data_IF_092291401760
#
_entry.id   IF_092291401760
#
_cell.length_a   1.000
_cell.length_b   1.000
_cell.length_c   1.000
_cell.angle_alpha   90.00
_cell.angle_beta   90.00
_cell.angle_gamma   90.00
#
_symmetry.space_group_name_H-M   'P 1'
#
loop_
_entity.id
_entity.type
_entity.pdbx_description
1 polymer ?
#
# COMPACT_ATOMS: atom_id res chain seq x y z
N UNK A 1 10.77 -4.36 14.09
CA UNK A 1 12.24 -3.53 14.48
C UNK A 1 12.11 -2.53 14.06
N UNK A 2 12.47 -1.89 14.95
CA UNK A 2 12.71 -0.09 15.21
C UNK A 2 13.44 0.32 13.87
N UNK A 3 15.14 -0.20 13.77
CA UNK A 3 15.67 0.01 12.12
C UNK A 3 14.57 -0.27 11.09
N UNK A 4 14.39 -0.96 11.02
CA UNK A 4 13.49 -1.82 9.75
C UNK A 4 12.40 -0.28 9.76
N UNK A 5 11.73 -0.12 10.39
CA UNK A 5 10.78 1.18 10.20
C UNK A 5 11.47 2.78 10.30
N UNK A 6 12.49 2.74 10.42
CA UNK A 6 14.05 3.87 10.57
C UNK A 6 14.01 3.88 8.97
N UNK A 7 14.36 2.40 8.51
CA UNK A 7 14.41 2.91 7.10
C UNK A 7 13.70 3.10 6.04
N UNK A 8 12.38 2.90 6.11
CA UNK A 8 11.29 2.82 5.66
C UNK A 8 10.95 4.52 5.43
N UNK A 9 10.95 4.88 6.60
CA UNK A 9 11.50 6.54 6.92
C UNK A 9 12.13 7.27 6.06
N UNK A 10 13.36 6.89 5.87
CA UNK A 10 14.49 7.34 5.24
C UNK A 10 14.08 7.59 3.31
N UNK A 11 14.06 5.72 3.13
CA UNK A 11 14.23 5.73 2.26
C UNK A 11 13.02 5.42 1.19
N UNK A 12 11.92 4.91 1.59
CA UNK A 12 10.31 5.29 0.88
C UNK A 12 9.97 6.75 1.22
N UNK A 13 9.42 6.81 2.35
CA UNK A 13 8.04 7.92 2.56
C UNK A 13 8.47 9.13 1.90
N UNK A 14 9.70 9.56 2.00
CA UNK A 14 10.09 11.10 1.56
C UNK A 14 9.72 11.27 -0.02
N UNK A 15 9.70 10.52 -1.31
CA UNK A 15 9.19 10.30 -1.95
C UNK A 15 7.79 10.64 -2.53
N UNK A 16 7.37 9.97 -1.67
CA UNK A 16 5.27 10.24 -1.28
C UNK A 16 4.60 11.19 -1.12
N UNK A 17 5.96 11.88 0.08
CA UNK A 17 5.69 12.53 0.77
C UNK A 17 5.65 13.88 0.20
N UNK A 18 6.71 14.24 -0.44
CA UNK A 18 7.02 15.50 -1.76
C UNK A 18 5.90 15.27 -2.57
N UNK A 19 5.41 13.98 -3.26
CA UNK A 19 4.10 13.83 -4.56
C UNK A 19 2.88 14.70 -3.55
N UNK A 20 3.01 14.05 -2.68
CA UNK A 20 1.31 14.71 -2.04
C UNK A 20 1.63 15.66 -1.76
N UNK A 21 2.51 16.83 -0.87
CA UNK A 21 2.57 17.74 -0.79
C UNK A 21 2.63 18.53 -1.92
N UNK A 22 3.43 18.45 -3.22
CA UNK A 22 2.75 19.01 -4.69
C UNK A 22 1.17 18.87 -4.94
N UNK A 23 1.02 18.07 -5.14
CA UNK A 23 -0.97 18.09 -5.02
C UNK A 23 -1.40 19.11 -4.68
N UNK A 24 -1.09 19.32 -3.23
CA UNK A 24 -1.56 20.25 -2.09
C UNK A 24 -1.30 21.78 -2.24
N UNK A 25 0.46 21.64 -2.75
CA UNK A 25 0.49 23.05 -3.44
C UNK A 25 0.46 23.77 -4.51
N UNK A 26 -0.23 22.60 -5.84
CA UNK A 26 -0.90 22.50 -6.70
C UNK A 26 -2.26 23.07 -6.40
N UNK A 27 -2.98 22.87 -5.30
CA UNK A 27 -4.95 22.62 -5.07
C UNK A 27 -5.46 21.67 -5.91
N UNK A 28 -5.08 20.96 -6.11
CA UNK A 28 -5.48 19.51 -6.69
C UNK A 28 -6.53 18.91 -5.97
N UNK A 29 -5.87 18.62 -4.39
CA UNK A 29 -6.45 18.28 -3.80
C UNK A 29 -6.86 18.71 -2.02
N UNK A 30 -8.13 19.04 -2.03
CA UNK A 30 -8.74 19.60 -0.44
C UNK A 30 -9.19 18.74 0.31
N UNK A 31 -8.90 18.71 1.88
CA UNK A 31 -9.37 17.63 2.41
C UNK A 31 -10.72 18.10 3.20
N UNK A 32 -10.93 18.60 2.66
CA UNK A 32 -12.45 19.53 3.26
C UNK A 32 -13.59 18.81 2.04
N UNK A 33 -13.14 18.86 1.39
CA UNK A 33 -14.10 18.32 0.20
C UNK A 33 -14.37 16.48 0.11
N UNK A 34 -15.38 16.20 0.78
CA UNK A 34 -15.41 15.01 0.86
C UNK A 34 -15.74 14.22 -0.56
N UNK A 35 -16.07 14.79 -2.09
CA UNK A 35 -15.52 13.89 -2.78
C UNK A 35 -14.06 13.89 -3.61
N UNK A 36 -13.68 14.80 -3.26
CA UNK A 36 -12.41 14.69 -3.46
C UNK A 36 -11.56 13.77 -2.14
N UNK A 37 -11.84 13.70 -1.00
CA UNK A 37 -11.13 12.67 -0.44
C UNK A 37 -11.59 11.58 -0.61
N UNK A 38 -12.66 11.10 -1.01
CA UNK A 38 -13.49 9.59 -1.36
C UNK A 38 -12.05 8.98 -2.74
N UNK A 39 -11.95 10.27 -3.76
CA UNK A 39 -11.91 9.56 -4.70
C UNK A 39 -9.88 9.75 -4.60
N UNK A 40 -9.84 10.82 -3.89
CA UNK A 40 -8.22 10.25 -3.30
C UNK A 40 -8.12 9.29 -2.36
N UNK A 41 -8.88 8.39 -1.36
CA UNK A 41 -8.75 7.25 -0.92
C UNK A 41 -8.74 6.21 -1.91
N UNK A 42 -9.73 6.30 -2.79
CA UNK A 42 -9.65 5.08 -3.81
C UNK A 42 -8.67 4.81 -4.96
N UNK A 43 -7.84 6.06 -5.17
CA UNK A 43 -6.99 6.16 -6.26
C UNK A 43 -5.50 5.87 -5.37
N UNK A 44 -5.45 6.67 -4.47
CA UNK A 44 -4.07 6.57 -3.67
C UNK A 44 -3.70 5.43 -2.46
N UNK A 45 -4.68 4.73 -2.28
CA UNK A 45 -4.67 3.96 -0.93
C UNK A 45 -3.83 2.56 -1.61
N UNK A 46 -4.40 1.62 -2.44
CA UNK A 46 -4.59 1.03 -3.07
C UNK A 46 -3.20 1.33 -3.68
N UNK A 47 -2.42 1.76 -4.22
CA UNK A 47 -1.51 2.40 -4.55
C UNK A 47 -0.42 2.48 -4.09
N UNK A 48 0.03 2.70 -2.56
CA UNK A 48 0.33 2.77 -1.67
C UNK A 48 0.89 1.88 -0.61
N UNK A 49 -0.25 1.08 -0.46
CA UNK A 49 -0.31 -0.37 -0.41
C UNK A 49 0.45 -1.33 -1.43
N UNK A 50 0.10 -1.09 -2.63
CA UNK A 50 0.97 -1.75 -3.35
C UNK A 50 2.76 -1.59 -3.57
N UNK A 51 2.78 0.10 -3.58
CA UNK A 51 4.43 0.32 -3.31
C UNK A 51 5.05 -0.16 -2.41
N UNK A 52 4.07 -0.30 -1.02
CA UNK A 52 4.69 -0.95 0.20
C UNK A 52 5.09 -2.47 -0.08
N UNK A 53 3.91 -3.33 -0.54
CA UNK A 53 4.25 -4.25 -0.96
C UNK A 53 5.71 -4.60 -1.68
N UNK A 54 5.94 -4.01 -2.86
CA UNK A 54 6.98 -4.03 -3.78
C UNK A 54 8.58 -3.27 -2.38
N UNK A 55 8.23 -2.32 -1.71
CA UNK A 55 9.09 -2.25 -1.07
C UNK A 55 9.35 -3.49 0.19
N UNK A 56 8.68 -3.89 0.64
CA UNK A 56 8.69 -5.21 1.37
C UNK A 56 9.70 -6.42 0.88
N UNK A 57 8.91 -6.39 -0.15
CA UNK A 57 9.66 -7.73 -1.19
C UNK A 57 11.01 -7.76 -1.53
N UNK A 58 11.59 -6.37 -1.76
CA UNK A 58 12.42 -5.41 -2.18
C UNK A 58 13.63 -6.12 -1.07
N UNK A 59 12.84 -5.55 -0.15
CA UNK A 59 13.89 -5.59 0.97
C UNK A 59 13.98 -6.74 1.69
N UNK A 60 13.13 -7.82 1.68
CA UNK A 60 13.11 -9.18 2.02
C UNK A 60 14.14 -10.32 0.81
N UNK A 61 13.82 -9.83 0.03
CA UNK A 61 15.03 -10.73 -0.84
C UNK A 61 16.03 -10.50 -1.25
N UNK A 62 16.54 -8.87 -0.57
CA UNK A 62 17.89 -8.32 -1.13
C UNK A 62 18.71 -8.58 -0.11
N UNK A 63 19.60 -9.10 -0.32
CA UNK A 63 20.67 -9.75 0.78
C UNK A 63 21.65 -8.22 1.08
N UNK A 64 22.04 -8.33 1.98
CA UNK A 64 22.28 -7.50 2.90
C UNK A 64 24.33 -7.29 2.78
N UNK A 65 24.23 -5.93 2.81
CA UNK A 65 25.35 -6.16 2.64
C UNK A 65 26.18 -6.47 3.94
N UNK A 66 28.22 -7.70 3.49
CA UNK A 66 28.40 -8.14 4.47
C UNK A 66 29.34 -7.04 5.19
N UNK A 67 28.34 -6.94 6.89
CA UNK A 67 29.42 -6.10 7.95
C UNK A 67 30.10 -7.23 8.62
N UNK A 68 31.78 -7.30 9.23
CA UNK A 68 32.46 -8.26 9.33
C UNK A 68 32.04 -8.15 10.98
N UNK A 69 31.85 -7.19 11.48
CA UNK A 69 31.68 -7.18 13.04
C UNK A 69 30.17 -7.65 13.24
N UNK A 70 29.41 -7.83 12.46
CA UNK A 70 28.03 -8.69 12.46
C UNK A 70 27.94 -9.98 13.28
N UNK A 71 27.38 -10.41 14.27
CA UNK A 71 27.51 -11.64 14.62
C UNK A 71 26.12 -12.50 14.08
N UNK A 72 25.42 -11.56 13.39
CA UNK A 72 23.69 -12.31 12.95
C UNK A 72 24.23 -12.91 11.65
N UNK A 73 22.98 -13.90 11.11
CA UNK A 73 23.46 -14.32 9.62
C UNK A 73 23.32 -13.57 9.04
N UNK A 74 24.15 -13.90 7.79
CA UNK A 74 24.86 -13.26 6.49
C UNK A 74 23.77 -13.67 5.69
N UNK A 75 23.16 -12.56 4.41
CA UNK A 75 22.19 -13.48 3.19
C UNK A 75 20.91 -13.11 3.41
N UNK A 76 20.07 -13.81 2.18
CA UNK A 76 18.86 -12.67 2.03
C UNK A 76 17.85 -13.12 3.06
N UNK A 77 17.35 -11.96 3.67
CA UNK A 77 16.20 -12.13 4.90
C UNK A 77 15.48 -13.19 4.67
N UNK A 78 14.63 -12.92 3.72
CA UNK A 78 13.60 -14.62 3.13
C UNK A 78 14.18 -15.49 3.67
N UNK A 79 14.97 -16.46 3.09
CA UNK A 79 16.10 -17.20 2.74
C UNK A 79 16.88 -17.64 4.16
N UNK A 80 17.35 -17.02 5.13
CA UNK A 80 17.50 -16.98 6.32
C UNK A 80 16.08 -17.40 7.33
N UNK A 81 15.30 -16.80 6.82
CA UNK A 81 13.83 -16.71 8.08
C UNK A 81 14.03 -18.14 7.62
N UNK A 82 13.64 -18.84 6.42
CA UNK A 82 13.19 -19.77 5.82
C UNK A 82 13.68 -21.41 6.47
N UNK A 83 15.11 -21.07 6.08
CA UNK A 83 16.07 -22.09 6.48
C UNK A 83 17.01 -21.52 7.39
N UNK A 84 16.98 -21.38 7.89
CA UNK A 84 18.18 -20.66 8.87
C UNK A 84 19.36 -21.29 9.30
N UNK A 85 19.25 -23.01 9.35
CA UNK A 85 20.79 -24.16 9.18
C UNK A 85 21.21 -23.90 7.80
N UNK A 86 21.79 -23.25 7.27
CA UNK A 86 22.13 -22.78 5.60
C UNK A 86 22.73 -21.90 6.07
N UNK A 87 22.61 -20.98 7.34
CA UNK A 87 23.41 -19.50 7.54
C UNK A 87 23.77 -20.05 8.71
N UNK A 88 24.14 -21.39 9.56
CA UNK A 88 24.34 -21.37 10.98
C UNK A 88 23.49 -20.83 11.90
N UNK A 89 22.56 -20.45 11.66
CA UNK A 89 21.24 -19.84 12.47
C UNK A 89 20.58 -20.85 13.38
N UNK A 90 19.71 -20.73 14.44
CA UNK A 90 18.95 -21.74 15.02
C UNK A 90 17.68 -21.06 14.31
N UNK A 91 16.42 -21.68 14.46
CA UNK A 91 15.10 -21.53 13.92
C UNK A 91 14.34 -21.44 15.40
N UNK A 92 14.15 -20.20 15.74
CA UNK A 92 13.62 -19.82 17.40
C UNK A 92 12.05 -19.20 16.57
N UNK A 93 11.33 -20.09 15.58
CA UNK A 93 9.75 -19.24 15.24
C UNK A 93 9.05 -20.33 15.93
N UNK A 94 7.99 -19.40 16.32
CA UNK A 94 7.04 -20.03 16.81
C UNK A 94 5.74 -20.35 15.83
N UNK A 95 5.69 -21.80 15.17
CA UNK A 95 5.18 -22.00 14.05
C UNK A 95 3.46 -21.93 14.38
N UNK A 96 2.70 -20.80 14.24
CA UNK A 96 1.43 -20.48 14.07
C UNK A 96 0.96 -21.09 13.36
N UNK A 97 -0.20 -22.34 13.62
CA UNK A 97 -1.47 -22.57 12.46
C UNK A 97 -2.02 -21.87 11.57
N UNK A 98 -1.93 -21.76 10.50
CA UNK A 98 -2.49 -21.40 9.42
C UNK A 98 -3.97 -21.11 9.64
N UNK A 99 -4.66 -22.76 10.02
CA UNK A 99 -5.89 -22.89 10.05
C UNK A 99 -6.04 -22.04 11.55
N UNK A 100 -5.66 -22.10 12.26
CA UNK A 100 -5.80 -21.55 13.58
C UNK A 100 -6.21 -19.88 13.43
N UNK A 101 -5.52 -19.40 12.94
CA UNK A 101 -5.52 -18.08 12.40
C UNK A 101 -6.73 -17.61 11.73
N UNK A 102 -7.09 -18.38 10.40
CA UNK A 102 -7.88 -18.41 9.76
C UNK A 102 -9.26 -18.43 10.27
N UNK A 103 -9.42 -19.61 11.12
CA UNK A 103 -10.40 -19.38 12.22
C UNK A 103 -10.43 -18.44 12.55
N UNK A 104 -9.48 -17.77 13.56
CA UNK A 104 -9.63 -16.60 14.44
C UNK A 104 -10.42 -15.68 13.92
N UNK A 105 -9.93 -15.52 12.59
CA UNK A 105 -10.52 -14.23 11.39
C UNK A 105 -11.45 -14.59 11.18
N UNK A 106 -12.01 -15.45 11.09
CA UNK A 106 -13.46 -15.71 9.94
C UNK A 106 -14.38 -16.21 11.60
N UNK A 107 -14.18 -15.93 12.66
CA UNK A 107 -14.67 -16.11 14.13
C UNK A 107 -14.82 -14.68 14.40
N UNK A 108 -13.90 -13.22 14.51
CA UNK A 108 -13.81 -12.18 15.22
C UNK A 108 -14.04 -10.92 14.27
N UNK A 109 -13.85 -11.05 12.54
CA UNK A 109 -13.69 -10.51 11.63
C UNK A 109 -14.92 -10.55 11.20
N UNK A 110 -15.97 -9.58 10.86
CA UNK A 110 -17.03 -10.30 9.50
C UNK A 110 -16.24 -9.38 8.07
N UNK A 111 -15.94 -10.18 7.41
CA UNK A 111 -15.60 -9.61 5.91
C UNK A 111 -16.17 -8.65 5.20
N UNK A 112 -17.46 -8.71 5.96
CA UNK A 112 -18.16 -7.38 5.08
C UNK A 112 -19.07 -6.46 5.90
N UNK A 113 -18.21 -6.27 6.82
CA UNK A 113 -18.41 -5.36 7.68
C UNK A 113 -17.72 -3.53 7.10
N UNK A 114 -18.45 -2.84 7.04
CA UNK A 114 -18.02 -1.92 6.28
C UNK A 114 -16.98 -0.97 6.35
N UNK A 115 -15.95 -1.04 7.61
CA UNK A 115 -14.67 -0.48 7.83
C UNK A 115 -13.33 -0.99 7.40
N UNK A 116 -14.01 -2.05 6.30
CA UNK A 116 -12.84 -2.50 5.27
C UNK A 116 -13.64 -1.80 3.90
N UNK A 117 -14.36 -1.39 3.66
CA UNK A 117 -14.17 -0.31 2.32
C UNK A 117 -14.12 0.95 2.69
N UNK A 118 -13.07 1.24 1.73
CA UNK A 118 -12.80 2.53 1.38
C UNK A 118 -13.44 3.47 1.59
N UNK A 119 -14.62 3.20 0.43
CA UNK A 119 -15.48 4.33 -0.24
C UNK A 119 -17.03 3.90 -0.01
N UNK A 120 -18.34 4.39 0.59
CA UNK A 120 -19.05 3.79 0.09
C UNK A 120 -19.50 3.02 -0.94
N UNK A 121 -20.09 1.60 -1.09
CA UNK A 121 -20.06 0.45 -2.00
C UNK A 121 -21.51 1.68 -3.18
N UNK A 122 -21.86 2.08 -3.29
CA UNK A 122 -22.59 2.82 -4.17
C UNK A 122 -21.45 4.08 -5.27
N UNK A 123 -20.75 4.54 -4.21
CA UNK A 123 -19.71 5.31 -4.89
C UNK A 123 -18.46 4.17 -5.70
N UNK A 124 -18.14 3.41 -4.66
CA UNK A 124 -17.13 2.81 -5.67
C UNK A 124 -17.61 2.16 -6.68
N UNK A 125 -18.83 1.80 -6.90
CA UNK A 125 -19.35 1.21 -7.89
C UNK A 125 -19.21 2.22 -9.54
N UNK A 126 -19.63 3.13 -9.09
CA UNK A 126 -19.67 4.79 -9.85
C UNK A 126 -18.01 5.16 -10.37
N UNK A 127 -17.35 4.74 -9.16
CA UNK A 127 -16.06 5.37 -9.56
C UNK A 127 -15.26 4.40 -10.07
N UNK A 128 -15.54 3.14 -9.94
CA UNK A 128 -14.61 1.84 -10.88
C UNK A 128 -15.75 2.33 -12.57
N UNK A 129 -16.77 2.55 -12.84
CA UNK A 129 -17.84 2.61 -14.25
C UNK A 129 -16.71 3.64 -14.21
N UNK A 130 -16.40 4.81 -14.07
CA UNK A 130 -16.11 6.05 -14.62
C UNK A 130 -14.28 5.72 -15.04
N UNK A 131 -13.64 4.96 -13.93
CA UNK A 131 -12.29 4.19 -14.41
C UNK A 131 -12.18 3.90 -15.62
N UNK A 132 -13.40 2.56 -15.59
CA UNK A 132 -13.41 1.89 -16.67
C UNK A 132 -13.81 2.39 -17.75
N UNK A 133 -14.25 3.70 -17.96
CA UNK A 133 -14.56 4.88 -19.27
C UNK A 133 -13.23 5.63 -19.59
N UNK A 134 -12.28 5.68 -18.38
CA UNK A 134 -10.65 6.16 -18.37
C UNK A 134 -9.65 5.10 -19.41
N UNK A 135 -10.23 4.11 -19.69
CA UNK A 135 -9.39 2.64 -20.37
C UNK A 135 -8.52 2.55 -18.87
N UNK A 136 -8.38 2.43 -17.67
CA UNK A 136 -7.81 1.72 -16.70
C UNK A 136 -6.69 2.12 -16.88
N UNK A 137 -5.67 3.53 -16.91
CA UNK A 137 -4.63 4.13 -17.11
C UNK A 137 -4.03 3.91 -15.95
N UNK A 138 -2.95 3.07 -15.97
CA UNK A 138 -1.80 2.41 -14.84
C UNK A 138 -1.84 3.79 -14.03
N UNK A 139 -2.06 3.50 -12.49
CA UNK A 139 -1.66 4.37 -11.55
C UNK A 139 0.11 3.94 -11.08
N UNK A 140 0.77 5.55 -11.33
CA UNK A 140 2.34 5.22 -11.01
C UNK A 140 2.46 6.57 -10.37
N UNK A 141 3.76 6.12 -9.49
CA UNK A 141 4.16 7.46 -9.63
C UNK A 141 4.63 9.30 -10.38
N UNK A 142 4.74 8.48 -11.67
CA UNK A 142 4.13 9.54 -12.07
C UNK A 142 3.47 10.09 -12.59
N UNK A 143 2.17 9.41 -12.74
CA UNK A 143 0.98 9.17 -13.30
C UNK A 143 -0.71 9.57 -12.52
N UNK A 144 -0.19 9.11 -10.97
CA UNK A 144 -1.06 8.82 -10.27
C UNK A 144 -1.91 10.20 -9.73
N UNK A 145 -1.13 11.66 -10.09
CA UNK A 145 -1.85 12.67 -9.93
C UNK A 145 -2.95 12.88 -11.18
N UNK A 146 -2.56 12.73 -12.23
CA UNK A 146 -3.23 12.70 -13.30
C UNK A 146 -4.05 12.25 -13.37
N UNK A 147 -4.20 10.90 -13.12
CA UNK A 147 -5.47 10.14 -13.06
C UNK A 147 -6.31 9.95 -11.98
N UNK A 148 -5.89 10.73 -10.63
CA UNK A 148 -6.66 11.15 -9.50
C UNK A 148 -7.69 12.37 -10.66
N UNK A 149 -6.72 12.97 -11.07
CA UNK A 149 -7.58 14.23 -11.96
C UNK A 149 -8.56 13.85 -12.57
N UNK A 150 -8.20 12.95 -13.63
CA UNK A 150 -9.25 12.91 -14.64
C UNK A 150 -10.39 12.27 -14.56
N UNK A 151 -9.89 11.42 -13.22
CA UNK A 151 -11.56 10.60 -12.74
C UNK A 151 -12.20 11.47 -11.73
N UNK A 152 -11.27 12.56 -11.12
CA UNK A 152 -12.00 13.59 -10.16
C UNK A 152 -13.29 14.20 -11.40
N UNK A 153 -12.54 14.38 -12.18
CA UNK A 153 -13.75 15.49 -13.33
C UNK A 153 -14.34 14.75 -13.94
N UNK A 154 -13.84 13.45 -14.44
CA UNK A 154 -15.61 12.66 -14.34
C UNK A 154 -16.59 12.38 -14.21
N UNK A 155 -16.40 12.27 -13.04
CA UNK A 155 -17.28 12.12 -11.85
C UNK A 155 -17.73 12.94 -11.59
N UNK A 156 -17.35 14.55 -11.49
CA UNK A 156 -18.13 15.97 -11.54
C UNK A 156 -19.30 16.03 -12.69
N UNK A 157 -18.72 15.49 -13.72
CA UNK A 157 -19.29 15.87 -14.96
C UNK A 157 -20.47 14.80 -15.40
N UNK A 158 -20.25 13.29 -14.36
CA UNK A 158 -21.69 12.68 -14.30
C UNK A 158 -22.36 12.94 -13.54
N UNK A 159 -21.65 14.08 -12.61
CA UNK A 159 -23.03 14.43 -11.26
C UNK A 159 -23.79 15.30 -12.09
N UNK A 160 -23.50 15.93 -12.84
CA UNK A 160 -23.87 17.56 -13.26
C UNK A 160 -24.85 16.85 -14.70
N UNK A 161 -24.65 16.01 -15.02
CA UNK A 161 -25.42 15.86 -16.10
C UNK A 161 -26.83 15.00 -15.13
N UNK A 162 -27.02 14.49 -14.26
CA UNK A 162 -28.04 14.02 -13.39
C UNK A 162 -29.24 14.96 -12.62
#
# INVERSE_FOLDING_TARGET
PEIMWSQLRRCFTPGFEALLEDGVQQGWFDINNTLQLMVFCWIFIPWLQQELEGYRERVNHTSKWRDRNKVLPHGIPELIFSSPEDYGALDFKFMVDKAALTHVRQLYIDLNHLVFDLVPGPLNMHLEECYNGLGHPPVTHLTVWDVYLDLLHTVQDHMALL
#
